data_IF_409306692690
#
_entry.id   IF_409306692690
#
_cell.length_a   1.000
_cell.length_b   1.000
_cell.length_c   1.000
_cell.angle_alpha   90.00
_cell.angle_beta   90.00
_cell.angle_gamma   90.00
#
_symmetry.space_group_name_H-M   'P 1'
#
loop_
_entity.id
_entity.type
_entity.pdbx_description
1 polymer ?
#
# COMPACT_ATOMS: atom_id res chain seq x y z
N UNK A 1 -45.29 5.53 2.03
CA UNK A 1 -44.63 5.41 3.64
C UNK A 1 -44.06 4.37 3.62
N UNK A 2 -42.29 4.32 3.98
CA UNK A 2 -41.28 3.38 4.72
C UNK A 2 -40.73 2.48 3.57
N UNK A 3 -39.91 1.95 3.44
CA UNK A 3 -38.31 2.55 4.76
C UNK A 3 -37.18 2.31 3.46
N UNK A 4 -36.90 4.06 3.45
CA UNK A 4 -35.08 3.89 3.68
C UNK A 4 -34.52 3.30 4.28
N UNK A 5 -34.19 1.87 4.16
CA UNK A 5 -33.17 1.63 4.93
C UNK A 5 -31.82 2.32 4.76
N UNK A 6 -31.61 3.50 5.56
CA UNK A 6 -30.20 4.22 6.20
C UNK A 6 -29.34 3.29 6.51
N UNK A 7 -28.65 2.51 5.45
CA UNK A 7 -27.13 1.98 5.79
C UNK A 7 -26.25 3.33 6.25
N UNK A 8 -26.41 3.20 7.57
CA UNK A 8 -25.15 3.90 8.58
C UNK A 8 -24.29 3.69 7.39
N UNK A 9 -22.85 4.77 7.34
CA UNK A 9 -21.84 4.13 6.65
C UNK A 9 -21.10 3.53 7.72
N UNK A 10 -20.83 2.06 8.39
CA UNK A 10 -20.43 1.61 9.09
C UNK A 10 -19.04 2.33 9.88
N UNK A 11 -19.45 2.79 10.81
CA UNK A 11 -18.44 3.76 11.11
C UNK A 11 -16.85 3.29 11.28
N UNK A 12 -16.16 3.64 10.02
CA UNK A 12 -14.84 4.64 9.75
C UNK A 12 -13.66 3.52 10.69
N UNK A 13 -13.45 2.37 10.09
CA UNK A 13 -13.05 1.04 10.11
C UNK A 13 -11.54 1.59 9.40
N UNK A 14 -10.92 2.52 9.83
CA UNK A 14 -9.85 3.18 9.94
C UNK A 14 -9.19 1.94 10.97
N UNK A 15 -9.25 1.07 10.88
CA UNK A 15 -8.51 -0.05 11.36
C UNK A 15 -7.24 0.38 11.16
N UNK A 16 -6.25 0.79 11.71
CA UNK A 16 -4.99 1.18 11.62
C UNK A 16 -4.44 -0.17 12.75
N UNK A 17 -4.92 -1.19 12.83
CA UNK A 17 -5.20 -2.68 13.06
C UNK A 17 -4.78 -3.70 12.35
N UNK A 18 -3.25 -3.72 11.48
CA UNK A 18 -3.25 -4.97 10.73
C UNK A 18 -4.26 -6.15 11.48
N UNK A 19 -4.74 -7.48 10.39
CA UNK A 19 -5.28 -7.86 10.67
C UNK A 19 -4.79 -9.41 11.08
N UNK A 20 -3.10 -9.12 11.44
CA UNK A 20 -2.18 -9.88 12.16
C UNK A 20 -1.94 -8.83 12.98
N UNK A 21 -1.94 -9.98 14.49
CA UNK A 21 -1.48 -9.09 15.57
C UNK A 21 0.44 -8.46 15.72
N UNK A 22 0.69 -8.17 16.06
CA UNK A 22 2.00 -7.51 16.10
C UNK A 22 2.97 -8.11 15.90
N UNK A 23 2.81 -9.32 17.01
CA UNK A 23 3.86 -10.43 17.28
C UNK A 23 4.07 -11.44 16.13
N UNK A 24 3.01 -11.02 14.98
CA UNK A 24 2.89 -12.29 14.50
C UNK A 24 3.62 -11.45 12.65
N UNK A 25 3.88 -10.15 12.82
CA UNK A 25 4.33 -9.03 11.37
C UNK A 25 5.61 -10.13 11.85
N UNK A 26 6.57 -10.34 11.12
CA UNK A 26 7.52 -10.60 10.52
C UNK A 26 7.81 -9.17 9.86
N UNK A 27 9.07 -8.52 10.49
CA UNK A 27 9.53 -7.42 9.40
C UNK A 27 11.02 -8.05 8.37
N UNK A 28 10.52 -7.45 7.29
CA UNK A 28 11.54 -8.26 6.40
C UNK A 28 12.89 -7.54 6.87
N UNK A 29 13.13 -6.21 7.57
CA UNK A 29 14.13 -5.79 8.49
C UNK A 29 15.27 -5.28 7.65
N UNK A 30 15.60 -5.54 6.52
CA UNK A 30 16.93 -5.43 5.96
C UNK A 30 16.67 -4.11 5.20
N UNK A 31 17.37 -3.27 5.80
CA UNK A 31 17.83 -1.96 5.18
C UNK A 31 18.77 -1.91 4.04
N UNK A 32 19.06 -2.11 3.16
CA UNK A 32 19.77 -2.58 2.17
C UNK A 32 20.42 -1.70 1.54
N UNK A 33 21.08 -1.08 1.12
CA UNK A 33 21.46 0.37 0.09
C UNK A 33 21.27 -0.27 -1.45
N UNK A 34 20.59 0.38 -1.94
CA UNK A 34 19.98 -0.12 -3.47
C UNK A 34 21.14 0.43 -4.25
N UNK A 35 21.85 -0.31 -4.90
CA UNK A 35 22.99 -0.18 -5.73
C UNK A 35 22.16 -0.74 -7.51
N UNK A 36 22.36 0.37 -8.64
CA UNK A 36 21.61 0.28 -9.68
C UNK A 36 22.71 -0.63 -11.02
N UNK A 37 23.32 -1.33 -10.02
CA UNK A 37 24.51 -1.63 -11.40
C UNK A 37 24.05 -3.50 -10.93
N UNK A 38 23.49 -3.50 -9.89
CA UNK A 38 23.16 -4.99 -9.85
C UNK A 38 21.75 -5.38 -9.40
N UNK A 39 21.10 -4.25 -10.16
CA UNK A 39 19.36 -4.50 -10.13
C UNK A 39 19.56 -5.16 -12.13
N UNK A 40 18.49 -6.08 -11.09
CA UNK A 40 17.70 -7.16 -12.74
C UNK A 40 17.26 -6.06 -13.75
N UNK A 41 16.68 -7.13 -14.47
CA UNK A 41 15.47 -6.37 -15.64
C UNK A 41 14.25 -6.02 -14.74
N UNK A 42 13.74 -7.01 -14.09
CA UNK A 42 12.57 -6.47 -12.95
C UNK A 42 12.57 -5.26 -12.59
N UNK A 43 13.53 -5.67 -11.37
CA UNK A 43 13.88 -4.02 -10.91
C UNK A 43 14.13 -2.63 -11.25
N UNK A 44 14.80 -2.78 -12.76
CA UNK A 44 14.03 -1.58 -13.68
C UNK A 44 13.02 -0.91 -14.04
N UNK A 45 12.19 -2.39 -14.55
CA UNK A 45 10.70 -2.35 -14.61
C UNK A 45 9.68 -1.45 -13.78
N UNK A 46 9.94 -2.38 -12.24
CA UNK A 46 9.41 -2.18 -10.65
C UNK A 46 9.78 -0.77 -10.37
N UNK A 47 11.23 0.01 -11.41
CA UNK A 47 11.13 1.56 -10.24
C UNK A 47 10.28 2.42 -11.53
N UNK A 48 10.45 1.80 -12.86
CA UNK A 48 9.84 2.61 -14.24
C UNK A 48 7.88 2.79 -13.47
N UNK A 49 7.36 1.45 -13.37
CA UNK A 49 6.31 1.47 -12.83
C UNK A 49 5.60 2.33 -11.65
N UNK A 50 6.78 2.60 -10.67
CA UNK A 50 6.31 3.10 -9.35
C UNK A 50 6.59 4.62 -9.85
N UNK A 51 7.32 5.03 -10.46
CA UNK A 51 7.84 6.50 -10.89
C UNK A 51 6.33 6.99 -11.65
N UNK A 52 5.90 6.04 -12.53
CA UNK A 52 4.54 6.43 -13.31
C UNK A 52 3.53 6.70 -12.29
N UNK A 53 3.01 5.61 -11.25
CA UNK A 53 2.57 6.02 -10.23
C UNK A 53 2.24 6.84 -9.48
N UNK A 54 3.40 7.44 -9.45
CA UNK A 54 4.00 8.40 -8.43
C UNK A 54 3.06 9.34 -8.91
N UNK A 55 3.49 9.86 -10.85
CA UNK A 55 2.89 10.92 -11.63
C UNK A 55 1.62 11.07 -11.47
N UNK A 56 0.89 9.28 -11.61
CA UNK A 56 -0.72 9.90 -11.66
C UNK A 56 -0.92 10.31 -10.19
N UNK A 57 -0.81 10.07 -9.46
CA UNK A 57 -1.12 10.10 -8.08
C UNK A 57 -0.73 11.80 -7.72
N UNK A 58 0.27 12.49 -8.78
CA UNK A 58 -0.01 14.22 -8.25
C UNK A 58 -0.46 14.75 -9.01
N UNK A 59 -1.26 14.09 -9.90
CA UNK A 59 -1.93 14.63 -11.35
C UNK A 59 -2.77 15.10 -10.92
N UNK A 60 -3.45 14.52 -9.57
CA UNK A 60 -4.82 14.14 -8.89
C UNK A 60 -4.94 15.12 -7.32
#
# INVERSE_FOLDING_TARGET
MGRAQSQKPRDKNQAKLPQTPRRDIVPDGRDIEFAQEFADHDDLEAQKRSREADARAKRK
#
